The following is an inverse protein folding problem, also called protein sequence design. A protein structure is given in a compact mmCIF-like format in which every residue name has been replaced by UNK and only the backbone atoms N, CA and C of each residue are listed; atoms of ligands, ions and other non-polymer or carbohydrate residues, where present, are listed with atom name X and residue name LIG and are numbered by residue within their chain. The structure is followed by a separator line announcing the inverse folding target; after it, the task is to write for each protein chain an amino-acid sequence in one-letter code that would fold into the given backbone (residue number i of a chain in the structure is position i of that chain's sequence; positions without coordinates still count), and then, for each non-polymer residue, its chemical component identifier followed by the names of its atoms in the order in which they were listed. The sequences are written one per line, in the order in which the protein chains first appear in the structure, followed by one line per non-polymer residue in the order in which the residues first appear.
data_IF_580560343716
#
_entry.id   IF_580560343716
#
_cell.length_a   1.000
_cell.length_b   1.000
_cell.length_c   1.000
_cell.angle_alpha   90.00
_cell.angle_beta   90.00
_cell.angle_gamma   90.00
#
_symmetry.space_group_name_H-M   'P 1'
#
loop_
_entity.id
_entity.type
_entity.pdbx_description
1 polymer ?
#
# COMPACT_ATOMS: atom_id res chain seq x y z
N UNK A 1 -6.59 -10.20 3.35
CA UNK A 1 -7.04 -9.94 5.03
C UNK A 1 -6.64 -11.33 6.05
N UNK A 2 -6.27 -11.32 6.66
CA UNK A 2 -6.15 -12.26 8.07
C UNK A 2 -7.18 -12.14 8.44
N UNK A 3 -8.23 -11.41 8.27
CA UNK A 3 -9.41 -11.40 9.08
C UNK A 3 -10.32 -12.13 7.80
N UNK A 4 -10.29 -12.27 6.67
CA UNK A 4 -11.68 -12.73 5.72
C UNK A 4 -10.68 -13.52 4.64
N UNK A 5 -9.54 -13.34 4.22
CA UNK A 5 -8.99 -14.22 2.86
C UNK A 5 -8.18 -15.66 3.49
N UNK A 6 -8.40 -16.54 3.07
CA UNK A 6 -8.09 -18.15 2.98
C UNK A 6 -6.28 -17.86 2.36
N UNK A 7 -5.77 -17.66 3.23
CA UNK A 7 -3.96 -17.99 2.48
C UNK A 7 -3.63 -18.81 2.79
N UNK A 8 -2.43 -19.05 2.12
CA UNK A 8 -1.57 -20.38 2.48
C UNK A 8 -0.72 -20.41 3.47
N UNK A 9 -0.63 -21.59 4.27
CA UNK A 9 0.14 -21.55 5.50
C UNK A 9 1.70 -21.82 5.27
N UNK A 10 2.05 -21.45 4.39
CA UNK A 10 3.51 -20.96 3.97
C UNK A 10 3.49 -19.50 4.35
N UNK A 11 2.61 -18.86 4.33
CA UNK A 11 2.39 -17.10 3.89
C UNK A 11 2.77 -16.86 5.54
N UNK A 12 3.94 -17.56 6.32
CA UNK A 12 3.59 -17.39 7.83
C UNK A 12 3.50 -15.79 8.26
N UNK A 13 3.86 -15.03 7.97
CA UNK A 13 3.83 -13.29 7.95
C UNK A 13 2.28 -13.15 7.93
N UNK A 14 1.70 -13.33 7.12
CA UNK A 14 -0.14 -13.26 7.10
C UNK A 14 -0.68 -13.86 7.27
N UNK A 15 -0.92 -14.74 8.74
CA UNK A 15 -1.67 -15.63 9.26
C UNK A 15 -2.19 -15.53 10.31
N UNK A 16 -0.62 -14.39 11.20
CA UNK A 16 -1.00 -14.30 12.72
C UNK A 16 -0.45 -12.32 12.74
N UNK A 17 -1.47 -12.14 13.39
CA UNK A 17 -1.33 -10.37 13.58
C UNK A 17 -0.08 -10.00 14.17
N UNK A 18 0.16 -10.06 15.10
CA UNK A 18 1.49 -10.15 15.51
C UNK A 18 2.73 -10.38 14.80
N UNK A 19 3.09 -11.82 14.02
CA UNK A 19 3.37 -11.57 12.94
C UNK A 19 3.69 -11.04 11.77
N UNK A 20 2.72 -10.60 11.70
CA UNK A 20 2.49 -9.49 10.47
C UNK A 20 3.33 -7.99 11.03
N UNK A 21 2.98 -7.74 12.36
CA UNK A 21 3.47 -6.66 13.15
C UNK A 21 5.22 -6.77 12.65
N UNK A 22 5.61 -7.84 13.34
CA UNK A 22 7.04 -8.39 13.43
C UNK A 22 7.69 -7.95 11.99
N UNK A 23 7.05 -8.65 10.80
CA UNK A 23 7.54 -8.02 9.47
C UNK A 23 7.64 -6.80 9.29
N UNK A 24 6.46 -6.17 9.66
CA UNK A 24 6.84 -4.99 9.44
C UNK A 24 7.12 -3.81 9.59
N UNK A 25 8.25 -4.59 10.73
CA UNK A 25 8.86 -3.72 12.02
C UNK A 25 10.19 -3.65 11.12
N UNK A 26 10.50 -5.27 10.52
CA UNK A 26 11.51 -5.59 9.76
C UNK A 26 11.61 -4.88 8.63
N UNK A 27 11.01 -4.88 7.79
CA UNK A 27 10.53 -3.95 6.99
C UNK A 27 10.92 -2.45 6.75
N UNK A 28 10.49 -1.78 7.82
CA UNK A 28 10.57 -0.28 8.04
C UNK A 28 12.33 -0.24 8.05
N UNK A 29 13.15 -0.97 8.82
CA UNK A 29 14.35 -1.18 9.21
C UNK A 29 15.06 -1.04 8.38
N UNK A 30 14.89 -2.68 7.29
CA UNK A 30 15.09 -2.55 6.11
C UNK A 30 15.49 -1.10 5.23
N UNK A 31 14.24 -0.46 4.92
CA UNK A 31 13.94 0.54 4.21
C UNK A 31 14.50 1.64 4.87
N UNK A 32 14.56 1.73 6.10
CA UNK A 32 15.71 2.69 6.60
C UNK A 32 16.82 2.85 6.26
N UNK A 33 17.77 1.51 5.89
CA UNK A 33 18.84 1.37 5.55
C UNK A 33 18.84 1.70 4.30
N UNK A 34 18.11 1.29 2.96
CA UNK A 34 18.13 1.49 2.11
C UNK A 34 17.68 3.01 1.43
N UNK A 35 16.99 3.80 2.37
CA UNK A 35 17.05 5.01 1.71
C UNK A 35 18.10 5.79 2.24
N UNK A 36 19.34 5.07 3.10
CA UNK A 36 20.66 6.14 3.47
C UNK A 36 21.39 5.72 2.03
N UNK A 37 21.62 4.79 1.51
CA UNK A 37 22.02 4.78 0.40
C UNK A 37 21.25 5.09 -1.24
N UNK A 38 20.45 4.87 -1.12
CA UNK A 38 19.67 5.53 -2.43
C UNK A 38 18.42 5.87 -1.82
N UNK A 39 18.22 6.70 -1.43
CA UNK A 39 17.33 8.06 -1.22
C UNK A 39 16.77 8.18 -2.18
N UNK A 40 17.52 8.97 -2.75
CA UNK A 40 16.86 9.53 -4.10
C UNK A 40 16.28 8.49 -5.15
N UNK A 41 16.53 7.32 -5.17
CA UNK A 41 16.34 6.47 -6.36
C UNK A 41 15.02 5.92 -5.45
N UNK A 42 14.50 5.89 -4.27
CA UNK A 42 13.58 5.16 -3.90
C UNK A 42 12.15 6.68 -3.22
N UNK A 43 11.02 6.13 -4.08
CA UNK A 43 10.08 7.16 -3.62
C UNK A 43 8.57 6.18 -2.72
N UNK A 44 8.63 6.77 -1.70
CA UNK A 44 7.40 6.89 -0.89
C UNK A 44 6.20 7.10 -1.50
N UNK A 45 5.23 6.43 -1.87
CA UNK A 45 4.11 6.46 -2.79
C UNK A 45 2.60 6.22 -2.01
N UNK A 46 1.74 7.41 -1.73
CA UNK A 46 0.73 7.14 -0.77
C UNK A 46 -0.42 6.72 -1.53
N UNK A 47 -0.41 5.68 -1.58
CA UNK A 47 -1.82 4.86 -1.65
C UNK A 47 -3.21 5.97 -1.62
N UNK A 48 -3.39 6.38 -0.62
CA UNK A 48 -4.50 7.22 -0.22
C UNK A 48 -4.66 8.32 -0.56
N UNK A 49 -3.77 9.21 -0.78
CA UNK A 49 -3.43 10.07 -2.07
C UNK A 49 -3.88 9.58 -3.67
N UNK A 50 -3.11 8.59 -4.00
CA UNK A 50 -3.49 8.32 -5.44
C UNK A 50 -4.73 7.82 -5.53
N UNK A 51 -5.80 7.23 -4.71
CA UNK A 51 -7.47 6.92 -4.90
C UNK A 51 -8.14 8.34 -4.16
N UNK A 52 -7.48 8.95 -4.35
CA UNK A 52 -8.38 10.55 -3.55
C UNK A 52 -7.93 12.05 -4.62
N UNK A 53 -7.19 11.52 -5.14
CA UNK A 53 -6.54 12.51 -6.34
C UNK A 53 -5.28 11.98 -6.96
N UNK A 54 -5.91 11.07 -8.08
CA UNK A 54 -5.18 10.21 -8.78
C UNK A 54 -4.17 11.05 -9.52
N UNK A 55 -4.50 12.26 -10.24
CA UNK A 55 -3.68 13.32 -11.04
C UNK A 55 -2.19 13.50 -10.36
N UNK A 56 -2.49 14.66 -9.87
CA UNK A 56 -1.27 14.49 -8.86
C UNK A 56 -0.30 13.95 -8.31
N UNK A 57 -0.96 12.55 -7.84
CA UNK A 57 -0.05 11.54 -7.63
C UNK A 57 0.78 11.03 -8.76
N UNK A 58 -0.03 10.88 -10.00
CA UNK A 58 0.86 9.93 -11.07
C UNK A 58 1.79 10.87 -11.53
N UNK A 59 1.19 12.26 -11.66
CA UNK A 59 2.33 13.06 -12.22
C UNK A 59 3.42 13.48 -10.99
N UNK A 60 3.22 13.29 -9.74
CA UNK A 60 5.03 12.84 -8.69
C UNK A 60 5.37 11.85 -9.25
N UNK A 61 4.45 10.15 -9.13
CA UNK A 61 5.37 9.48 -9.98
C UNK A 61 6.38 9.47 -10.99
N UNK A 62 5.49 10.10 -12.19
CA UNK A 62 6.37 10.22 -13.43
C UNK A 62 7.44 11.45 -13.50
N UNK A 63 7.69 12.24 -12.61
CA UNK A 63 8.17 13.42 -12.45
C UNK A 63 9.25 12.31 -11.98
N UNK A 64 9.43 11.92 -10.79
CA UNK A 64 10.47 10.50 -10.06
C UNK A 64 11.01 9.64 -10.74
N UNK A 65 10.78 8.88 -11.39
CA UNK A 65 11.03 8.54 -12.76
C UNK A 65 11.62 9.13 -14.02
N UNK A 66 11.27 9.68 -14.44
CA UNK A 66 12.05 11.16 -15.52
C UNK A 66 10.92 10.71 -16.45
N UNK A 67 9.91 10.69 -16.36
CA UNK A 67 8.81 9.85 -17.52
C UNK A 67 7.89 11.19 -17.91
N UNK A 68 7.43 12.08 -19.03
CA UNK A 68 6.25 12.50 -19.36
C UNK A 68 4.82 12.09 -19.14
N UNK A 69 4.20 12.78 -19.25
CA UNK A 69 3.04 12.99 -18.86
C UNK A 69 2.24 12.21 -20.00
N UNK A 70 1.23 11.45 -20.11
CA UNK A 70 -0.06 10.62 -20.87
C UNK A 70 -1.05 10.89 -20.52
N UNK A 71 -2.26 11.51 -21.21
CA UNK A 71 -3.36 11.25 -20.82
C UNK A 71 -3.94 9.79 -20.44
N UNK A 72 -3.24 8.58 -21.52
CA UNK A 72 -3.61 7.44 -21.12
C UNK A 72 -3.22 7.34 -19.41
N UNK A 73 -2.50 7.48 -18.97
CA UNK A 73 -2.50 7.13 -17.61
C UNK A 73 -3.89 7.14 -16.76
N UNK A 74 -4.85 8.36 -17.34
CA UNK A 74 -6.00 8.08 -16.58
C UNK A 74 -7.02 7.03 -17.03
N UNK A 75 -6.72 6.59 -17.82
CA UNK A 75 -7.75 5.71 -18.67
C UNK A 75 -7.01 4.30 -18.47
N UNK A 76 -6.13 3.40 -17.28
CA UNK A 76 -5.40 2.28 -17.04
C UNK A 76 -6.11 1.40 -17.18
N UNK A 77 -7.18 1.67 -17.00
CA UNK A 77 -8.50 0.21 -17.09
C UNK A 77 -8.45 0.09 -18.35
N UNK A 78 -8.19 0.69 -19.25
CA UNK A 78 -8.60 0.23 -20.84
C UNK A 78 -7.71 -0.33 -21.56
N UNK A 79 -6.58 -0.57 -20.78
CA UNK A 79 -5.26 -1.16 -21.44
C UNK A 79 -5.66 -2.67 -21.40
N UNK A 80 -5.14 -3.54 -22.37
CA UNK A 80 -5.58 -5.09 -23.05
C UNK A 80 -4.44 -5.89 -22.31
N UNK A 81 -3.03 -5.49 -21.45
CA UNK A 81 -2.44 -5.98 -21.34
C UNK A 81 -3.32 -7.05 -20.75
N UNK A 82 -2.63 -8.47 -20.67
CA UNK A 82 -2.66 -9.15 -19.50
C UNK A 82 -2.33 -9.43 -18.14
N UNK A 83 -3.03 -8.70 -17.14
CA UNK A 83 -2.48 -8.84 -15.76
C UNK A 83 -2.63 -9.85 -14.98
N UNK A 84 -1.72 -10.23 -14.52
CA UNK A 84 -1.66 -11.63 -13.71
C UNK A 84 -1.68 -11.58 -12.55
N UNK A 85 -2.34 -11.06 -11.66
CA UNK A 85 -2.88 -11.13 -10.03
C UNK A 85 -3.69 -11.85 -9.78
N UNK A 86 -4.37 -11.79 -7.92
CA UNK A 86 -5.10 -12.19 -7.56
C UNK A 86 -6.10 -11.47 -7.56
N UNK A 87 -5.54 -10.38 -8.03
CA UNK A 87 -6.65 -8.80 -8.24
C UNK A 87 -7.02 -8.46 -9.36
N UNK A 88 -6.94 -9.17 -10.56
CA UNK A 88 -7.55 -8.91 -11.89
C UNK A 88 -8.43 -8.13 -12.22
N UNK A 89 -9.58 -8.51 -11.65
CA UNK A 89 -11.26 -7.80 -11.32
C UNK A 89 -10.97 -6.49 -10.79
N UNK A 90 -10.36 -6.18 -9.81
CA UNK A 90 -10.14 -4.92 -9.44
C UNK A 90 -9.37 -4.03 -9.99
N UNK A 91 -8.23 -4.24 -10.81
CA UNK A 91 -6.83 -3.55 -11.50
C UNK A 91 -7.83 -2.99 -12.95
N UNK A 92 -8.91 -3.56 -13.56
CA UNK A 92 -10.03 -3.78 -14.20
C UNK A 92 -11.03 -2.53 -14.36
N UNK A 93 -11.05 -2.22 -12.43
CA UNK A 93 -11.63 -1.24 -12.27
C UNK A 93 -11.13 0.72 -12.52
N UNK A 94 -11.51 1.61 -12.58
CA UNK A 94 -11.46 2.99 -12.37
C UNK A 94 -11.13 2.91 -10.59
N UNK A 95 -10.05 3.58 -10.79
CA UNK A 95 -9.51 4.55 -9.13
C UNK A 95 -10.68 4.27 -7.63
N UNK A 96 -11.01 3.40 -7.19
CA UNK A 96 -11.76 3.43 -6.03
C UNK A 96 -11.38 3.67 -4.73
N UNK A 97 -12.56 4.52 -3.83
CA UNK A 97 -12.01 4.96 -2.81
C UNK A 97 -12.63 3.67 -1.68
N UNK A 98 -13.39 2.72 -2.21
CA UNK A 98 -14.08 1.68 -1.17
C UNK A 98 -12.82 1.03 -0.54
N UNK A 99 -11.65 0.52 -0.59
CA UNK A 99 -10.28 0.18 -0.19
C UNK A 99 -10.27 0.47 1.09
N UNK A 100 -9.72 2.37 0.59
CA UNK A 100 -9.37 3.08 1.73
C UNK A 100 -10.20 3.03 3.24
N UNK A 101 -9.57 3.14 4.33
CA UNK A 101 -9.99 3.43 5.49
C UNK A 101 -11.20 1.68 6.06
N UNK A 102 -10.97 0.49 5.31
CA UNK A 102 -11.91 -0.31 5.55
C UNK A 102 -10.90 -1.45 6.81
N UNK A 103 -9.49 -0.75 6.89
CA UNK A 103 -9.07 -1.40 8.11
C UNK A 103 -10.08 -0.81 9.91
N UNK A 104 -11.10 0.43 9.82
CA UNK A 104 -11.80 0.53 10.62
C UNK A 104 -12.82 -0.21 11.29
N UNK A 105 -13.18 -0.79 10.37
CA UNK A 105 -14.41 -2.01 10.91
C UNK A 105 -14.02 -3.23 11.92
N UNK A 106 -12.22 -3.36 11.73
CA UNK A 106 -11.50 -3.92 12.17
C UNK A 106 -10.47 -3.76 13.33
N UNK A 107 -10.95 -2.27 13.68
CA UNK A 107 -10.05 -1.22 14.72
C UNK A 107 -9.91 -2.02 16.27
N UNK A 108 -10.90 -2.71 16.42
CA UNK A 108 -10.75 -3.42 18.11
C UNK A 108 -9.97 -4.37 17.91
N UNK A 109 -10.00 -5.20 16.73
CA UNK A 109 -8.97 -6.28 16.72
C UNK A 109 -7.54 -5.84 16.33
N UNK A 110 -7.39 -4.73 15.67
CA UNK A 110 -6.07 -4.34 15.50
C UNK A 110 -5.25 -3.39 16.74
N UNK A 111 -6.10 -3.33 18.04
CA UNK A 111 -5.36 -2.98 18.53
C UNK A 111 -3.90 -3.21 19.64
N UNK A 112 -4.04 -4.54 19.39
CA UNK A 112 -2.92 -4.71 19.89
C UNK A 112 -1.59 -4.81 18.66
N UNK A 113 -1.95 -4.76 17.95
CA UNK A 113 -0.57 -4.20 16.68
C UNK A 113 -0.48 -2.97 16.48
N UNK A 114 -1.70 -2.19 16.68
CA UNK A 114 -1.31 -0.64 16.99
C UNK A 114 -0.87 -0.21 18.05
N UNK A 115 -0.63 -0.77 19.25
CA UNK A 115 -0.06 -0.83 20.52
C UNK A 115 1.70 -1.23 20.30
N UNK A 116 1.40 -2.00 19.83
CA UNK A 116 3.02 -2.30 19.14
C UNK A 116 3.51 -1.86 18.39
N UNK A 117 3.18 -0.75 17.23
CA UNK A 117 3.96 -0.19 16.64
C UNK A 117 3.25 1.11 16.95
N UNK A 118 3.02 1.16 18.26
CA UNK A 118 2.80 3.03 18.35
C UNK A 118 4.62 3.44 18.21
N UNK A 119 5.50 3.32 18.51
CA UNK A 119 6.65 4.30 17.97
C UNK A 119 7.27 4.48 17.00
N UNK A 120 6.39 3.35 15.71
CA UNK A 120 7.18 3.68 14.17
C UNK A 120 5.99 4.12 13.75
N UNK A 121 4.95 4.41 13.90
CA UNK A 121 3.50 5.27 13.32
C UNK A 121 3.84 6.44 13.94
N UNK A 122 3.89 7.44 12.52
CA UNK A 122 3.61 8.97 13.02
C UNK A 122 2.25 9.22 13.67
N UNK A 123 2.39 10.21 14.43
CA UNK A 123 0.73 10.76 14.75
C UNK A 123 -0.41 10.71 13.67
N UNK A 124 -0.32 9.62 13.17
CA UNK A 124 -1.45 9.15 12.05
C UNK A 124 -2.56 9.71 13.03
N UNK A 125 -3.86 11.33 12.75
CA UNK A 125 -4.83 11.08 12.71
C UNK A 125 -5.90 10.15 12.63
N UNK A 126 -5.94 8.98 13.17
CA UNK A 126 -6.81 7.86 13.62
C UNK A 126 -7.96 8.21 13.49
N UNK A 127 -8.47 9.53 12.82
CA UNK A 127 -10.36 9.42 12.62
C UNK A 127 -10.69 8.51 11.80
#
# INVERSE_FOLDING_TARGET
SIFFLHLDHSMGYALDLMDTGHYYVQYRRLMSHWKTLYGADILDFDYDALVREPRPAIERLLAFCALEWEEQCMSFQRVASAVKTASVWQVREPLYQRSSGRWRHYAAQLAPLRDYLRDLLPDVDLK
#
